data_IF_016027448525
#
_entry.id   IF_016027448525
#
_cell.length_a   1.000
_cell.length_b   1.000
_cell.length_c   1.000
_cell.angle_alpha   90.00
_cell.angle_beta   90.00
_cell.angle_gamma   90.00
#
_symmetry.space_group_name_H-M   'P 1'
#
loop_
_entity.id
_entity.type
_entity.pdbx_description
1 polymer ?
#
# COMPACT_ATOMS: atom_id res chain seq x y z
N UNK A 1 -14.73 -12.80 21.65
CA UNK A 1 -13.24 -12.10 20.98
C UNK A 1 -13.08 -10.57 20.34
N UNK A 2 -12.16 -10.11 20.31
CA UNK A 2 -12.09 -8.72 19.88
C UNK A 2 -13.00 -8.86 18.34
N UNK A 3 -12.68 -9.90 17.35
CA UNK A 3 -13.38 -9.61 16.34
C UNK A 3 -15.11 -9.47 16.48
N UNK A 4 -15.65 -10.63 17.29
CA UNK A 4 -16.94 -10.77 17.76
C UNK A 4 -17.25 -9.14 17.92
N UNK A 5 -16.63 -8.10 18.75
CA UNK A 5 -16.92 -7.34 19.04
C UNK A 5 -17.24 -6.31 18.02
N UNK A 6 -15.89 -6.25 17.35
CA UNK A 6 -15.82 -5.53 16.11
C UNK A 6 -16.82 -5.55 14.93
N UNK A 7 -16.96 -6.56 14.95
CA UNK A 7 -18.31 -6.87 13.59
C UNK A 7 -19.67 -6.57 14.02
N UNK A 8 -19.73 -6.06 15.41
CA UNK A 8 -21.00 -5.34 15.86
C UNK A 8 -21.07 -3.48 15.87
N UNK A 9 -20.00 -3.52 15.70
CA UNK A 9 -19.78 -1.94 16.54
C UNK A 9 -18.79 -1.14 15.39
N UNK A 10 -18.71 -1.97 14.19
CA UNK A 10 -16.95 -1.49 13.15
C UNK A 10 -17.80 -1.61 11.50
N UNK A 11 -17.74 -0.23 11.25
CA UNK A 11 -17.95 -0.46 9.92
C UNK A 11 -17.32 -0.94 8.75
N UNK A 12 -15.89 -1.24 9.58
CA UNK A 12 -14.57 -1.93 8.74
C UNK A 12 -14.01 -2.33 9.45
N UNK A 13 -13.06 -3.64 9.15
CA UNK A 13 -12.43 -4.10 10.44
C UNK A 13 -11.11 -4.28 9.70
N UNK A 14 -10.00 -3.64 10.23
CA UNK A 14 -8.92 -4.02 9.40
C UNK A 14 -8.26 -4.68 10.18
N UNK A 15 -6.95 -5.92 10.12
CA UNK A 15 -5.71 -6.44 10.20
C UNK A 15 -4.76 -6.63 10.14
N UNK A 16 -3.16 -6.86 10.22
CA UNK A 16 -2.07 -6.98 9.57
C UNK A 16 -1.88 -8.37 10.23
N UNK A 17 -0.87 -8.51 9.44
CA UNK A 17 -0.61 -9.95 9.81
C UNK A 17 -2.18 -11.10 9.89
N UNK A 18 -1.73 -12.39 10.52
CA UNK A 18 -2.59 -13.36 10.53
C UNK A 18 -3.36 -13.91 9.88
N UNK A 19 -3.51 -13.94 8.15
CA UNK A 19 -4.56 -14.12 7.18
C UNK A 19 -3.49 -14.91 5.99
N UNK A 20 -2.45 -15.40 6.28
CA UNK A 20 -1.35 -16.40 5.65
C UNK A 20 -2.03 -17.89 5.96
N UNK A 21 -2.08 -18.32 4.63
CA UNK A 21 -1.90 -19.79 4.81
C UNK A 21 -0.74 -20.66 5.70
N UNK A 22 -0.19 -19.92 6.36
CA UNK A 22 0.47 -20.97 7.32
C UNK A 22 -0.44 -21.63 8.68
N UNK A 23 0.07 -22.83 8.96
CA UNK A 23 -0.73 -23.33 9.75
C UNK A 23 -0.68 -22.67 11.44
N UNK A 24 -0.13 -22.02 11.69
CA UNK A 24 -0.29 -21.13 12.77
C UNK A 24 -1.18 -19.88 12.25
N UNK A 25 -1.64 -19.69 11.32
CA UNK A 25 -2.68 -18.53 10.97
C UNK A 25 -3.77 -19.21 11.58
N UNK A 26 -4.14 -18.68 12.99
CA UNK A 26 -5.88 -18.73 13.86
C UNK A 26 -6.93 -17.90 13.11
N UNK A 27 -6.50 -17.03 12.35
CA UNK A 27 -7.04 -15.64 11.95
C UNK A 27 -8.56 -16.24 10.75
N UNK A 28 -8.07 -16.76 10.00
CA UNK A 28 -8.99 -17.40 9.01
C UNK A 28 -10.07 -18.48 9.42
N UNK A 29 -9.31 -19.03 10.13
CA UNK A 29 -10.47 -20.21 10.67
C UNK A 29 -11.68 -19.45 11.83
N UNK A 30 -11.40 -18.98 12.67
CA UNK A 30 -11.98 -17.71 13.54
C UNK A 30 -12.96 -17.13 12.51
N UNK A 31 -12.59 -16.41 11.28
CA UNK A 31 -13.31 -15.47 10.57
C UNK A 31 -14.25 -16.39 9.90
N UNK A 32 -13.85 -17.61 9.59
CA UNK A 32 -15.11 -18.50 9.19
C UNK A 32 -16.07 -19.17 10.10
N UNK A 33 -15.55 -19.36 11.35
CA UNK A 33 -16.56 -19.85 12.75
C UNK A 33 -17.47 -18.40 12.89
N UNK A 34 -17.27 -17.37 12.72
CA UNK A 34 -18.16 -16.27 12.58
C UNK A 34 -19.02 -16.19 11.94
N UNK A 35 -18.80 -16.52 10.54
CA UNK A 35 -19.74 -16.58 10.15
C UNK A 35 -19.43 -15.44 8.91
N UNK A 36 -18.03 -15.28 8.87
CA UNK A 36 -17.26 -14.24 7.62
C UNK A 36 -16.77 -15.11 6.58
N UNK A 37 -17.19 -14.08 5.42
CA UNK A 37 -16.85 -14.65 3.94
C UNK A 37 -15.66 -13.74 3.54
N UNK A 38 -14.65 -14.19 3.02
CA UNK A 38 -13.29 -13.93 2.93
C UNK A 38 -12.71 -14.30 1.81
N UNK A 39 -12.20 -13.80 0.74
CA UNK A 39 -11.45 -14.51 -0.39
C UNK A 39 -10.16 -14.01 -0.18
N UNK A 40 -9.05 -14.54 -0.57
CA UNK A 40 -7.55 -13.83 -0.67
C UNK A 40 -7.41 -13.64 -2.34
N UNK A 41 -7.03 -11.96 -2.63
CA UNK A 41 -6.82 -11.43 -3.37
C UNK A 41 -4.75 -11.58 -3.62
N UNK A 42 -4.33 -12.02 -5.15
CA UNK A 42 -3.23 -12.10 -5.57
C UNK A 42 -3.14 -10.16 -6.55
N UNK A 43 -2.75 -9.19 -5.07
CA UNK A 43 -2.70 -7.94 -5.77
C UNK A 43 -1.29 -7.99 -6.63
N UNK A 44 -1.56 -7.73 -8.19
CA UNK A 44 -0.13 -7.37 -8.99
C UNK A 44 0.45 -6.53 -8.67
N UNK A 45 0.95 -5.81 -7.09
CA UNK A 45 1.63 -5.14 -6.88
C UNK A 45 2.72 -5.82 -6.24
N UNK A 46 3.82 -4.65 -5.64
CA UNK A 46 5.30 -5.21 -4.82
C UNK A 46 5.41 -3.50 -4.13
N UNK A 47 5.67 -3.75 -3.20
CA UNK A 47 4.88 -4.60 -2.09
C UNK A 47 3.71 -5.05 -1.70
N UNK A 48 3.36 -5.83 -1.05
CA UNK A 48 1.36 -5.94 -0.70
C UNK A 48 0.96 -6.90 -1.44
N UNK A 49 1.82 -7.90 -1.79
CA UNK A 49 0.67 -9.45 -3.31
C UNK A 49 -0.25 -9.39 -2.83
N UNK A 50 -0.33 -10.00 -1.14
CA UNK A 50 -1.27 -10.97 -0.43
C UNK A 50 -2.13 -10.20 -0.02
N UNK A 51 -3.47 -9.94 0.20
CA UNK A 51 -4.80 -9.30 0.62
C UNK A 51 -5.83 -9.82 1.02
N UNK A 52 -6.21 -9.92 2.00
CA UNK A 52 -7.70 -10.72 1.78
C UNK A 52 -8.74 -9.67 2.17
N UNK A 53 -9.73 -9.70 1.36
CA UNK A 53 -10.85 -8.91 1.71
C UNK A 53 -12.31 -9.56 1.68
N UNK A 54 -13.15 -9.15 2.78
CA UNK A 54 -14.19 -9.85 3.00
C UNK A 54 -15.64 -8.89 3.56
N UNK A 55 -16.22 -9.68 4.50
CA UNK A 55 -17.54 -9.08 5.00
C UNK A 55 -17.67 -10.70 6.49
N UNK A 56 -17.34 -9.84 7.19
CA UNK A 56 -18.22 -10.04 8.89
C UNK A 56 -19.42 -9.62 9.37
N UNK A 57 -20.32 -9.96 9.10
CA UNK A 57 -21.73 -9.07 9.24
C UNK A 57 -21.90 -7.88 8.84
N UNK A 58 -22.19 -7.08 8.81
CA UNK A 58 -22.43 -5.33 7.67
C UNK A 58 -20.47 -5.30 7.75
N UNK A 59 -19.77 -5.44 8.67
CA UNK A 59 -18.29 -4.57 8.62
C UNK A 59 -18.06 -5.02 6.96
N UNK A 60 -16.86 -4.54 6.58
CA UNK A 60 -16.01 -5.13 5.46
C UNK A 60 -14.96 -5.44 6.42
N UNK A 61 -14.32 -6.27 5.81
CA UNK A 61 -12.85 -6.82 6.12
C UNK A 61 -12.28 -6.88 5.52
N UNK A 62 -10.91 -6.11 5.97
CA UNK A 62 -9.43 -5.99 4.98
C UNK A 62 -8.25 -7.04 6.01
N UNK A 63 -8.01 -7.89 5.82
CA UNK A 63 -7.05 -8.63 6.51
C UNK A 63 -5.58 -8.08 4.78
N UNK A 64 -4.58 -7.62 5.73
CA UNK A 64 -3.38 -6.63 4.96
C UNK A 64 -2.64 -7.65 5.59
N UNK A 65 -0.37 -7.98 4.62
CA UNK A 65 0.24 -8.05 4.82
C UNK A 65 0.91 -8.00 6.06
N UNK A 66 1.51 -8.97 7.07
CA UNK A 66 2.57 -8.96 7.75
C UNK A 66 3.50 -8.32 8.04
N UNK A 67 4.27 -7.70 6.71
CA UNK A 67 5.15 -6.53 6.51
C UNK A 67 4.65 -5.64 6.87
N UNK A 68 5.68 -4.69 7.37
CA UNK A 68 5.16 -3.44 7.57
C UNK A 68 5.05 -2.27 6.86
N UNK A 69 6.33 -2.46 6.02
CA UNK A 69 6.06 -1.53 3.99
C UNK A 69 4.95 -2.46 3.16
N UNK A 70 4.95 -3.14 3.25
CA UNK A 70 3.21 -4.30 2.77
C UNK A 70 2.01 -3.79 3.47
N UNK A 71 2.23 -3.57 4.75
CA UNK A 71 0.91 -3.11 5.08
C UNK A 71 0.57 -1.80 4.95
N UNK A 72 1.59 -0.65 5.20
CA UNK A 72 1.44 0.67 4.59
C UNK A 72 1.18 1.05 3.27
N UNK A 73 1.71 0.17 2.95
CA UNK A 73 1.71 0.63 0.89
C UNK A 73 0.15 -0.23 0.65
N UNK A 74 -0.26 -1.07 1.12
CA UNK A 74 -1.35 -1.43 0.48
C UNK A 74 -2.47 -0.96 1.58
N UNK A 75 -2.66 -0.65 2.38
CA UNK A 75 -3.18 0.65 3.41
C UNK A 75 -3.50 1.74 2.65
N UNK A 76 -2.48 2.64 1.92
CA UNK A 76 -2.28 3.97 1.52
C UNK A 76 -3.18 4.26 0.50
N UNK A 77 -2.90 2.60 -0.84
CA UNK A 77 -3.31 2.79 -2.04
C UNK A 77 -4.98 1.70 -1.85
N UNK A 78 -5.22 1.30 -1.00
CA UNK A 78 -6.19 0.19 -0.68
C UNK A 78 -7.58 0.45 0.40
N UNK A 79 -6.67 0.50 1.75
CA UNK A 79 -7.26 0.26 2.73
C UNK A 79 -7.87 1.94 3.18
N UNK A 80 -6.95 2.85 2.61
CA UNK A 80 -7.75 4.66 2.94
C UNK A 80 -8.37 4.82 1.74
N UNK A 81 -8.51 4.17 0.81
CA UNK A 81 -10.25 4.22 -0.06
C UNK A 81 -10.82 3.38 -0.19
N UNK A 82 -11.27 2.22 1.03
CA UNK A 82 -12.44 2.12 1.09
C UNK A 82 -12.41 2.70 2.50
N UNK A 83 -12.13 3.00 3.28
CA UNK A 83 -12.63 3.80 4.52
C UNK A 83 -13.20 5.27 3.88
N UNK A 84 -12.86 5.60 2.87
CA UNK A 84 -12.79 6.86 2.42
C UNK A 84 -14.81 6.52 0.98
N UNK A 85 -14.51 5.85 0.80
CA UNK A 85 -16.18 5.35 0.25
C UNK A 85 -17.24 4.66 1.46
N UNK A 86 -16.92 4.06 2.21
CA UNK A 86 -17.73 3.87 3.32
C UNK A 86 -18.49 4.98 4.25
N UNK A 87 -17.46 5.66 4.43
CA UNK A 87 -17.83 7.34 4.49
C UNK A 87 -18.28 8.32 3.66
N UNK A 88 -18.64 7.85 2.72
CA UNK A 88 -19.33 8.74 1.83
C UNK A 88 -18.63 9.41 0.94
N UNK A 89 -17.23 9.30 1.12
CA UNK A 89 -16.69 10.38 0.05
C UNK A 89 -16.34 9.85 -1.08
N UNK A 90 -16.61 10.69 -2.26
CA UNK A 90 -16.17 10.55 -3.43
C UNK A 90 -15.14 9.71 -4.02
N UNK A 91 -15.06 8.67 -4.48
CA UNK A 91 -14.29 8.07 -5.08
C UNK A 91 -13.05 8.85 -5.64
N UNK A 92 -11.82 9.41 -5.00
CA UNK A 92 -10.81 10.33 -5.81
C UNK A 92 -9.61 9.34 -6.02
N UNK A 93 -8.88 8.35 -7.23
CA UNK A 93 -7.81 8.01 -7.24
C UNK A 93 -6.66 8.84 -6.56
N UNK A 94 -5.71 8.13 -5.71
CA UNK A 94 -4.52 9.53 -5.25
C UNK A 94 -3.93 10.17 -6.57
N UNK A 95 -3.56 10.91 -5.85
CA UNK A 95 -2.77 12.25 -6.79
C UNK A 95 -1.81 11.66 -7.49
N UNK A 96 -1.36 11.63 -8.19
CA UNK A 96 0.04 11.67 -9.37
C UNK A 96 0.64 11.98 -10.01
N UNK A 97 1.78 12.77 -9.62
CA UNK A 97 2.48 13.83 -10.24
C UNK A 97 3.62 13.13 -11.10
N UNK A 98 4.61 13.67 -11.89
CA UNK A 98 5.09 13.55 -12.96
C UNK A 98 6.65 13.79 -11.59
N UNK A 99 7.61 12.68 -12.05
CA UNK A 99 8.93 13.16 -10.79
C UNK A 99 10.13 13.07 -11.98
N UNK A 100 11.20 13.70 -11.16
CA UNK A 100 12.20 12.50 -11.67
C UNK A 100 13.08 12.13 -10.99
N UNK A 101 13.66 11.09 -11.20
CA UNK A 101 14.91 10.10 -10.49
C UNK A 101 16.25 10.57 -10.77
N UNK A 102 16.59 10.66 -9.14
CA UNK A 102 18.16 10.86 -8.92
C UNK A 102 19.03 9.52 -8.57
N UNK A 103 18.57 8.40 -9.43
CA UNK A 103 18.87 7.02 -9.20
C UNK A 103 19.16 5.89 -10.41
N UNK A 104 19.83 4.49 -10.43
CA UNK A 104 19.78 3.78 -11.22
C UNK A 104 18.73 3.07 -11.05
N UNK A 105 18.00 2.19 -11.76
CA UNK A 105 17.08 1.30 -11.24
C UNK A 105 17.15 0.19 -12.58
N UNK A 106 17.94 -0.97 -11.58
CA UNK A 106 17.44 -2.17 -12.61
C UNK A 106 16.45 -3.31 -12.11
N UNK A 107 15.28 -3.80 -12.83
CA UNK A 107 14.52 -4.69 -12.17
C UNK A 107 13.70 -5.71 -13.37
N UNK A 108 13.16 -6.68 -13.02
CA UNK A 108 12.69 -7.99 -13.79
C UNK A 108 11.26 -6.99 -13.94
N UNK A 109 10.62 -7.52 -15.19
CA UNK A 109 9.03 -7.25 -15.18
C UNK A 109 8.25 -7.61 -14.70
N UNK A 110 7.22 -7.06 -14.56
CA UNK A 110 5.75 -7.80 -14.07
C UNK A 110 4.90 -7.28 -13.08
N UNK A 111 5.56 -7.41 -11.35
CA UNK A 111 4.70 -6.49 -10.18
C UNK A 111 4.48 -4.68 -11.12
N UNK A 112 3.49 -4.21 -10.51
CA UNK A 112 3.30 -2.52 -10.21
C UNK A 112 4.25 -2.57 -9.40
N UNK A 113 5.19 -1.50 -8.94
CA UNK A 113 6.33 -1.64 -7.89
C UNK A 113 6.40 0.10 -7.40
N UNK A 114 5.50 -0.16 -5.90
CA UNK A 114 5.47 1.07 -5.49
C UNK A 114 6.65 1.18 -4.40
N UNK A 115 7.73 2.21 -4.23
CA UNK A 115 8.50 2.63 -3.79
C UNK A 115 8.63 3.73 -2.99
N UNK A 116 8.89 3.44 -1.69
CA UNK A 116 9.31 4.43 -0.99
C UNK A 116 10.13 5.52 -1.56
N UNK A 117 10.05 6.70 -1.19
CA UNK A 117 10.80 7.63 -2.04
C UNK A 117 10.95 9.13 -1.28
N UNK A 118 11.91 9.72 -1.23
CA UNK A 118 12.11 11.01 -0.68
C UNK A 118 12.50 12.23 -2.01
N UNK A 119 11.67 12.93 -1.60
CA UNK A 119 11.90 14.65 -2.60
C UNK A 119 13.28 14.77 -1.80
N UNK A 120 14.24 14.98 -2.72
CA UNK A 120 15.51 15.78 -2.59
C UNK A 120 15.91 17.10 -3.26
N UNK A 121 14.85 17.48 -3.90
CA UNK A 121 15.16 18.91 -4.09
C UNK A 121 13.91 19.10 -5.25
N UNK A 122 14.20 20.00 -6.30
CA UNK A 122 13.18 20.21 -7.43
C UNK A 122 13.95 20.76 -8.12
N UNK A 123 13.34 20.25 -9.95
CA UNK A 123 14.04 20.82 -11.57
C UNK A 123 12.75 21.58 -11.68
N UNK A 124 12.80 22.96 -11.62
CA UNK A 124 12.30 23.72 -11.79
C UNK A 124 10.47 23.33 -10.97
N UNK A 125 9.23 23.29 -11.36
CA UNK A 125 8.23 22.48 -10.93
C UNK A 125 7.99 21.20 -10.37
N UNK A 126 9.39 20.65 -11.08
CA UNK A 126 8.96 18.52 -11.40
C UNK A 126 9.87 18.58 -9.98
N UNK A 127 9.49 17.55 -8.85
CA UNK A 127 9.94 17.24 -7.82
C UNK A 127 11.25 16.26 -7.98
N UNK A 128 12.22 16.36 -7.36
CA UNK A 128 13.49 15.23 -7.73
C UNK A 128 13.45 14.08 -6.59
N UNK A 129 13.43 12.88 -6.51
CA UNK A 129 13.27 11.48 -5.89
C UNK A 129 14.60 10.51 -5.62
N UNK A 130 14.97 10.57 -4.46
CA UNK A 130 15.82 9.54 -4.28
C UNK A 130 15.12 8.54 -3.26
N UNK A 131 15.56 7.28 -3.48
CA UNK A 131 14.88 6.26 -2.82
C UNK A 131 16.38 4.80 -2.32
N UNK A 132 15.69 4.17 -1.15
CA UNK A 132 16.51 3.56 -0.60
C UNK A 132 17.01 2.68 -1.13
N UNK A 133 18.51 2.41 -1.01
CA UNK A 133 18.86 1.16 -1.76
C UNK A 133 18.30 0.00 -1.01
N UNK A 134 18.64 -1.42 -1.79
CA UNK A 134 18.25 -2.63 -2.09
C UNK A 134 17.36 -2.74 -0.25
N UNK A 135 16.47 -3.65 0.36
CA UNK A 135 16.00 -4.27 1.29
C UNK A 135 15.07 -2.87 1.58
N UNK A 136 14.34 -2.19 1.12
CA UNK A 136 13.54 -1.39 0.99
C UNK A 136 12.15 -1.92 1.88
N UNK A 137 11.83 -2.93 1.38
CA UNK A 137 10.63 -3.34 1.78
C UNK A 137 10.44 -4.23 3.38
N UNK A 138 11.55 -4.29 3.83
CA UNK A 138 11.54 -5.07 5.52
C UNK A 138 11.63 -3.59 6.19
N UNK A 139 12.21 -2.41 6.26
CA UNK A 139 12.11 -1.62 6.60
C UNK A 139 12.00 -0.56 6.94
N UNK A 140 10.94 -0.14 8.01
CA UNK A 140 9.63 0.72 8.26
C UNK A 140 10.55 1.95 8.29
N UNK A 141 12.22 2.52 8.62
CA UNK A 141 12.30 3.56 8.65
C UNK A 141 12.52 4.50 7.37
N UNK A 142 12.67 3.19 6.22
CA UNK A 142 12.48 3.77 4.65
C UNK A 142 10.80 4.30 4.61
N UNK A 143 10.31 4.11 5.28
CA UNK A 143 8.44 4.80 5.40
C UNK A 143 8.63 6.30 6.02
N UNK A 144 9.96 6.55 7.00
CA UNK A 144 9.58 7.06 7.96
C UNK A 144 10.16 8.59 7.27
N UNK A 145 10.79 8.09 6.33
CA UNK A 145 11.72 9.64 5.30
C UNK A 145 11.25 9.36 4.26
N UNK A 146 10.10 9.06 4.14
CA UNK A 146 10.07 8.96 2.37
C UNK A 146 8.54 9.81 2.72
N UNK A 147 8.49 10.61 1.51
CA UNK A 147 7.55 11.82 1.12
C UNK A 147 6.76 10.87 0.39
N UNK A 148 6.55 10.47 -0.49
CA UNK A 148 5.83 9.32 -1.36
C UNK A 148 6.08 7.71 -1.71
N UNK A 149 5.54 7.55 -2.80
CA UNK A 149 5.82 6.45 -3.69
C UNK A 149 6.22 6.31 -4.85
N UNK A 150 7.39 6.45 -5.15
CA UNK A 150 7.64 6.29 -6.75
C UNK A 150 7.10 5.20 -7.20
N UNK A 151 6.45 5.39 -8.39
CA UNK A 151 5.63 3.84 -9.10
C UNK A 151 6.11 3.31 -10.36
N UNK A 152 6.57 2.37 -10.55
CA UNK A 152 6.86 1.67 -11.42
C UNK A 152 5.84 0.80 -12.30
N UNK A 153 5.72 1.11 -13.09
CA UNK A 153 4.86 0.31 -14.03
C UNK A 153 5.79 -0.96 -14.10
N UNK A 154 4.52 -2.08 -14.84
CA UNK A 154 5.11 -3.46 -15.07
C UNK A 154 6.16 -3.77 -15.68
N UNK A 155 5.89 -3.25 -17.32
CA UNK A 155 6.89 -3.31 -17.82
C UNK A 155 8.27 -2.62 -17.95
N UNK A 156 8.02 -1.75 -17.01
CA UNK A 156 9.51 -1.19 -16.42
C UNK A 156 10.72 -1.90 -16.35
N UNK A 157 11.58 -1.79 -17.12
CA UNK A 157 12.88 -2.45 -17.02
C UNK A 157 14.04 -1.90 -15.91
N UNK A 158 14.53 -0.52 -16.85
CA UNK A 158 15.32 0.26 -16.66
C UNK A 158 15.39 1.77 -16.38
N UNK A 159 15.92 2.04 -15.14
CA UNK A 159 15.78 3.85 -15.18
C UNK A 159 16.99 4.64 -15.17
N UNK A 160 17.63 5.52 -15.65
CA UNK A 160 18.81 6.27 -15.06
C UNK A 160 18.42 7.72 -14.52
N UNK A 161 19.40 8.21 -14.09
CA UNK A 161 18.98 9.91 -13.00
C UNK A 161 19.03 10.85 -14.36
N UNK A 162 17.66 11.20 -14.28
CA UNK A 162 17.08 12.23 -15.30
C UNK A 162 15.76 11.19 -15.41
N UNK A 163 15.40 11.02 -15.77
CA UNK A 163 14.28 9.69 -16.24
C UNK A 163 13.24 10.35 -15.57
N UNK A 164 11.98 9.87 -15.71
CA UNK A 164 11.17 10.48 -14.72
C UNK A 164 10.11 9.09 -14.69
N UNK A 165 9.25 8.87 -13.29
CA UNK A 165 9.11 8.20 -13.37
C UNK A 165 7.57 8.73 -12.52
N UNK A 166 6.28 8.60 -12.41
CA UNK A 166 5.16 8.65 -11.37
C UNK A 166 5.13 8.38 -10.00
N UNK A 167 4.85 9.32 -8.98
CA UNK A 167 4.68 9.78 -7.43
C UNK A 167 3.86 9.79 -6.81
N UNK A 168 3.43 9.32 -6.46
CA UNK A 168 1.97 9.48 -5.23
C UNK A 168 2.88 9.97 -3.98
N UNK A 169 2.45 11.53 -3.50
CA UNK A 169 2.51 11.87 -2.28
C UNK A 169 1.84 11.45 -1.69
N UNK A 170 2.91 11.23 -0.09
CA UNK A 170 1.64 10.76 1.40
C UNK A 170 0.66 11.76 1.35
N UNK A 171 1.11 12.89 1.11
CA UNK A 171 0.33 14.05 1.29
C UNK A 171 0.01 15.00 0.27
N UNK A 172 -1.17 15.20 -0.09
CA UNK A 172 -1.65 16.35 -0.63
C UNK A 172 -1.55 17.93 -0.50
N UNK A 173 -1.18 17.83 1.03
CA UNK A 173 -1.25 19.08 1.24
C UNK A 173 0.50 19.61 1.48
N UNK A 174 1.37 18.95 0.96
CA UNK A 174 2.48 19.58 0.33
C UNK A 174 2.84 20.14 -0.42
N UNK A 175 1.50 20.51 -1.31
CA UNK A 175 1.73 20.77 -2.36
C UNK A 175 0.63 22.69 -1.83
N UNK A 176 0.62 22.56 -0.97
CA UNK A 176 -0.42 24.24 -0.79
C UNK A 176 0.39 25.09 0.24
N UNK A 177 1.44 25.14 0.64
CA UNK A 177 2.29 26.54 0.78
C UNK A 177 3.28 26.49 -0.30
#
# INVERSE_FOLDING_TARGET
SALTKASKTADVIITTGGMSVGDADYLPRLFEQLGGESAAIKVAMKPGKPLTVGRLGAAIFLGLPGNPVSVFTTFALIGARTLRRRAGFSDSLPIRIQARVNFSLKRRPGRVEFRPATIIGYAGPTPVLSVAESGFSARISTLASASGFAVFPPGLIELAPGDTCDFIPFSPLAARY
#
